data_IF_488292416131
#
_entry.id   IF_488292416131
#
_cell.length_a   1.000
_cell.length_b   1.000
_cell.length_c   1.000
_cell.angle_alpha   90.00
_cell.angle_beta   90.00
_cell.angle_gamma   90.00
#
_symmetry.space_group_name_H-M   'P 1'
#
loop_
_entity.id
_entity.type
_entity.pdbx_description
1 polymer ?
#
# COMPACT_ATOMS: atom_id res chain seq x y z
N UNK A 1 -7.25 -20.10 -27.16
CA UNK A 1 -4.93 -20.11 -26.38
C UNK A 1 -4.48 -19.34 -27.45
N UNK A 2 -4.60 -18.57 -28.45
CA UNK A 2 -3.75 -17.69 -28.88
C UNK A 2 -3.86 -16.13 -28.32
N UNK A 3 -4.84 -15.93 -28.03
CA UNK A 3 -5.56 -14.53 -27.18
C UNK A 3 -4.99 -14.47 -26.40
N UNK A 4 -5.13 -15.61 -25.15
CA UNK A 4 -4.58 -15.77 -23.84
C UNK A 4 -3.42 -15.33 -23.34
N UNK A 5 -2.26 -15.88 -24.73
CA UNK A 5 -1.13 -15.64 -24.45
C UNK A 5 -0.82 -14.16 -25.23
N UNK A 6 -1.37 -13.65 -25.91
CA UNK A 6 -1.25 -12.36 -26.11
C UNK A 6 -1.32 -11.43 -25.04
N UNK A 7 -2.49 -11.47 -24.17
CA UNK A 7 -2.32 -10.76 -23.22
C UNK A 7 -2.05 -11.29 -21.87
N UNK A 8 -1.05 -12.43 -21.97
CA UNK A 8 0.09 -12.61 -20.85
C UNK A 8 0.85 -11.47 -21.56
N UNK A 9 1.44 -11.88 -22.48
CA UNK A 9 2.76 -10.81 -23.03
C UNK A 9 2.84 -9.71 -22.96
N UNK A 10 1.43 -8.87 -23.40
CA UNK A 10 1.09 -7.90 -22.81
C UNK A 10 1.30 -6.95 -21.72
N UNK A 11 0.55 -7.85 -20.65
CA UNK A 11 0.52 -7.43 -19.68
C UNK A 11 2.33 -7.50 -18.68
N UNK A 12 3.14 -8.37 -19.49
CA UNK A 12 4.32 -8.75 -18.49
C UNK A 12 5.11 -7.31 -19.17
N UNK A 13 4.98 -6.66 -20.68
CA UNK A 13 6.00 -5.81 -21.32
C UNK A 13 5.40 -4.78 -20.60
N UNK A 14 3.96 -4.36 -20.09
CA UNK A 14 3.47 -3.26 -19.03
C UNK A 14 4.21 -3.20 -17.49
N UNK A 15 4.17 -4.62 -17.28
CA UNK A 15 4.85 -4.60 -15.96
C UNK A 15 6.71 -3.96 -15.86
N UNK A 16 6.69 -4.65 -17.47
CA UNK A 16 8.39 -4.35 -17.22
C UNK A 16 9.14 -2.87 -17.73
N UNK A 17 7.75 -2.29 -18.24
CA UNK A 17 8.01 -1.00 -18.67
C UNK A 17 8.05 -0.24 -17.83
N UNK A 18 6.42 -0.38 -16.32
CA UNK A 18 6.61 0.14 -14.84
C UNK A 18 7.76 -0.16 -13.98
N UNK A 19 8.23 -1.21 -14.04
CA UNK A 19 9.73 -1.54 -13.65
C UNK A 19 10.42 -0.51 -13.82
N UNK A 20 10.88 -0.32 -15.19
CA UNK A 20 11.88 0.57 -15.63
C UNK A 20 11.63 2.08 -15.58
N UNK A 21 10.17 2.38 -15.27
CA UNK A 21 10.04 3.92 -15.20
C UNK A 21 10.49 4.13 -13.49
N UNK A 22 9.79 3.06 -12.47
CA UNK A 22 10.18 3.41 -11.48
C UNK A 22 11.71 3.36 -11.01
N UNK A 23 12.26 2.60 -11.46
CA UNK A 23 13.57 2.43 -11.68
C UNK A 23 14.28 4.12 -12.01
N UNK A 24 13.63 4.54 -12.90
CA UNK A 24 14.15 5.50 -13.28
C UNK A 24 14.00 7.03 -12.28
N UNK A 25 12.79 6.62 -11.83
CA UNK A 25 12.64 7.59 -11.11
C UNK A 25 13.42 7.87 -9.37
N UNK A 26 13.66 6.20 -8.93
CA UNK A 26 14.56 5.90 -8.01
C UNK A 26 15.95 6.49 -7.86
N UNK A 27 16.59 6.07 -9.31
CA UNK A 27 17.86 7.04 -9.46
C UNK A 27 17.91 8.37 -9.29
N UNK A 28 17.01 8.94 -9.93
CA UNK A 28 17.15 10.45 -10.13
C UNK A 28 16.66 10.75 -8.80
N UNK A 29 15.62 10.02 -7.73
CA UNK A 29 16.04 10.70 -6.45
C UNK A 29 17.42 10.31 -5.52
N UNK A 30 17.69 9.32 -6.07
CA UNK A 30 19.49 9.03 -5.38
C UNK A 30 20.45 9.76 -5.71
N UNK A 31 20.41 10.48 -6.90
CA UNK A 31 21.79 11.48 -7.45
C UNK A 31 20.69 12.49 -6.69
N UNK A 32 19.76 13.21 -6.53
CA UNK A 32 19.64 14.45 -6.03
C UNK A 32 20.07 14.40 -4.79
N UNK A 33 19.99 13.46 -4.00
CA UNK A 33 20.13 13.49 -2.15
C UNK A 33 20.90 13.15 -2.13
N UNK A 34 21.88 12.54 -3.01
CA UNK A 34 23.67 12.77 -2.82
C UNK A 34 23.92 14.28 -2.87
N UNK A 35 23.52 14.54 -3.70
CA UNK A 35 24.00 16.58 -3.90
C UNK A 35 23.32 17.38 -2.49
N UNK A 36 22.39 16.77 -1.72
CA UNK A 36 21.09 17.87 -0.48
C UNK A 36 20.67 18.38 -0.93
N UNK A 37 19.87 18.33 -2.16
CA UNK A 37 19.07 19.60 -2.66
C UNK A 37 17.83 18.46 -2.28
N UNK A 38 17.78 19.20 -1.24
CA UNK A 38 15.74 18.64 -0.88
C UNK A 38 14.82 19.28 -1.21
N UNK A 39 14.84 20.44 -2.05
CA UNK A 39 14.10 21.22 -2.92
C UNK A 39 13.75 20.12 -3.98
N UNK A 40 14.45 19.87 -5.03
CA UNK A 40 14.77 19.16 -6.21
C UNK A 40 14.26 17.68 -6.12
N UNK A 41 14.43 17.27 -4.51
CA UNK A 41 14.06 15.81 -4.75
C UNK A 41 12.60 15.95 -4.23
N UNK A 42 12.19 16.90 -3.25
CA UNK A 42 10.45 16.90 -3.20
C UNK A 42 9.72 17.15 -4.83
N UNK A 43 10.68 18.00 -5.61
CA UNK A 43 9.79 17.93 -6.59
C UNK A 43 9.87 16.64 -7.86
N UNK A 44 11.15 16.08 -7.68
CA UNK A 44 11.19 14.92 -7.94
C UNK A 44 9.88 14.02 -7.66
N UNK A 45 9.88 13.85 -6.63
CA UNK A 45 8.52 12.56 -5.39
C UNK A 45 7.58 13.36 -5.61
N UNK A 46 6.94 14.56 -6.22
CA UNK A 46 6.19 15.15 -6.22
C UNK A 46 5.56 15.15 -7.32
N UNK A 47 6.61 15.03 -8.92
CA UNK A 47 6.25 14.60 -10.03
C UNK A 47 6.02 12.94 -10.19
N UNK A 48 6.45 11.93 -9.42
CA UNK A 48 6.38 11.05 -9.34
C UNK A 48 5.17 10.65 -8.67
N UNK A 49 4.61 11.09 -7.88
CA UNK A 49 3.10 11.02 -7.06
C UNK A 49 2.35 11.74 -7.95
N UNK A 50 2.33 12.82 -8.85
CA UNK A 50 1.25 13.43 -9.31
C UNK A 50 0.73 12.84 -11.11
N UNK A 51 1.69 12.45 -11.08
CA UNK A 51 1.07 10.99 -12.42
C UNK A 51 0.32 10.19 -11.53
N UNK A 52 0.44 9.77 -10.38
CA UNK A 52 -1.30 8.74 -10.01
C UNK A 52 -2.06 9.52 -9.61
N UNK A 53 -1.43 10.79 -8.48
CA UNK A 53 -2.95 11.86 -8.36
C UNK A 53 -2.80 13.47 -7.66
N UNK A 54 -3.59 13.89 -7.50
CA UNK A 54 -4.01 15.38 -7.62
C UNK A 54 -4.92 15.29 -6.21
N UNK A 55 -4.07 15.39 -5.27
CA UNK A 55 -5.43 15.52 -3.71
C UNK A 55 -4.72 15.97 -2.91
N UNK A 56 -5.50 16.35 -1.33
CA UNK A 56 -5.66 17.36 -0.71
C UNK A 56 -5.23 16.10 0.51
N UNK A 57 -4.66 16.61 1.70
CA UNK A 57 -4.30 15.52 3.01
C UNK A 57 -5.55 14.89 3.73
N UNK A 58 -6.03 14.10 3.87
CA UNK A 58 -6.88 13.62 4.65
C UNK A 58 -6.72 12.90 6.02
N UNK A 59 -5.70 12.87 6.06
CA UNK A 59 -4.93 11.93 7.06
C UNK A 59 -3.61 12.49 7.88
N UNK A 60 -4.06 12.56 9.26
CA UNK A 60 -2.92 13.54 10.26
C UNK A 60 -2.62 12.78 11.11
N UNK A 61 -1.84 11.62 11.51
CA UNK A 61 -1.56 10.52 12.68
C UNK A 61 0.01 11.05 13.09
N UNK A 62 0.65 12.29 12.39
CA UNK A 62 1.99 12.85 13.14
C UNK A 62 3.01 11.96 12.65
N UNK A 63 2.64 10.85 11.99
CA UNK A 63 4.40 10.13 11.17
C UNK A 63 3.97 10.26 9.66
N UNK A 64 4.87 10.98 9.26
CA UNK A 64 4.94 11.12 7.84
C UNK A 64 5.00 9.90 7.09
N UNK A 65 5.55 8.77 7.09
CA UNK A 65 5.11 7.66 6.42
C UNK A 65 3.89 7.25 6.20
N UNK A 66 3.94 6.67 7.34
CA UNK A 66 2.03 6.49 7.93
C UNK A 66 1.05 7.61 7.15
N UNK A 67 0.86 9.07 7.35
CA UNK A 67 0.34 9.83 6.68
C UNK A 67 0.25 10.13 5.34
N UNK A 68 1.22 9.43 4.83
CA UNK A 68 1.47 9.56 3.27
C UNK A 68 0.90 8.48 2.71
N UNK A 69 1.14 7.20 3.39
CA UNK A 69 0.63 5.86 3.05
C UNK A 69 -1.11 5.93 2.64
N UNK A 70 -1.40 6.38 4.57
CA UNK A 70 -3.12 6.71 4.52
C UNK A 70 -3.77 7.21 3.51
N UNK A 71 -3.09 8.58 3.38
CA UNK A 71 -3.49 9.08 2.57
C UNK A 71 -3.73 8.77 0.86
N UNK A 72 -2.79 7.81 0.95
CA UNK A 72 -2.72 7.34 -0.58
C UNK A 72 -3.97 5.99 -0.79
N UNK A 73 -3.90 5.78 0.48
CA UNK A 73 -4.98 4.32 0.29
C UNK A 73 -6.08 4.95 0.68
N UNK A 74 -6.93 6.06 1.37
CA UNK A 74 -7.94 6.62 1.57
C UNK A 74 -9.11 7.19 0.20
N UNK A 75 -7.69 7.77 -0.35
CA UNK A 75 -8.38 8.29 -2.05
C UNK A 75 -8.52 7.22 -2.74
N UNK A 76 -7.77 5.73 -2.84
CA UNK A 76 -8.05 4.86 -3.95
C UNK A 76 -9.69 4.36 -3.19
N UNK A 77 -9.79 4.59 -1.85
CA UNK A 77 -11.21 3.63 -1.22
C UNK A 77 -12.37 4.58 -1.17
N UNK A 78 -12.21 6.04 -1.48
CA UNK A 78 -13.14 7.13 -1.62
C UNK A 78 -13.28 6.62 -3.14
N UNK A 79 -12.49 6.71 -4.35
CA UNK A 79 -12.93 6.31 -5.53
C UNK A 79 -13.76 5.47 -5.80
N UNK A 80 -13.27 4.09 -5.08
CA UNK A 80 -14.15 2.78 -4.98
C UNK A 80 -15.46 2.66 -4.08
N UNK A 81 -15.75 3.96 -3.48
CA UNK A 81 -17.04 3.71 -2.68
C UNK A 81 -16.78 3.14 -1.72
N UNK A 82 -15.49 3.15 -0.49
CA UNK A 82 -14.91 2.25 0.54
C UNK A 82 -15.48 2.78 1.38
N UNK A 83 -15.80 2.79 2.42
CA UNK A 83 -15.87 3.62 3.67
C UNK A 83 -14.51 2.96 4.68
N UNK A 84 -13.68 4.43 4.90
CA UNK A 84 -12.92 3.55 5.66
C UNK A 84 -12.68 4.14 7.61
N UNK A 85 -12.51 3.58 8.03
CA UNK A 85 -12.86 3.63 9.73
C UNK A 85 -11.11 3.67 10.47
N UNK A 86 -10.66 4.71 10.68
CA UNK A 86 -9.33 4.70 11.38
C UNK A 86 -9.18 5.21 12.72
N UNK A 87 -8.81 4.30 13.23
CA UNK A 87 -7.92 4.13 14.45
C UNK A 87 -6.82 3.83 14.86
N UNK A 88 -6.02 5.20 14.71
CA UNK A 88 -4.29 4.68 14.56
C UNK A 88 -4.02 5.99 16.09
N UNK A 89 -3.06 5.33 16.76
CA UNK A 89 -2.08 6.44 17.82
C UNK A 89 -0.66 5.71 17.92
N UNK A 90 -0.13 6.42 17.24
CA UNK A 90 1.38 6.35 17.21
C UNK A 90 2.15 7.38 17.51
N UNK A 91 3.91 7.03 17.54
CA UNK A 91 4.30 8.58 17.67
C UNK A 91 4.89 8.48 16.52
N UNK A 92 5.64 9.89 16.35
CA UNK A 92 5.99 10.20 15.26
C UNK A 92 6.93 9.36 14.70
N UNK A 93 8.15 8.99 15.65
CA UNK A 93 9.33 7.32 15.48
C UNK A 93 8.19 6.75 15.64
N UNK A 94 8.77 5.74 15.06
CA UNK A 94 8.40 4.22 15.32
C UNK A 94 9.84 3.64 15.31
N UNK A 95 9.72 2.57 16.09
CA UNK A 95 11.35 1.49 15.91
C UNK A 95 11.00 0.72 14.46
N UNK A 96 9.70 0.15 14.14
CA UNK A 96 10.15 -0.63 12.65
C UNK A 96 10.27 0.34 11.45
N UNK A 97 11.07 -0.44 10.80
CA UNK A 97 11.38 0.35 9.81
C UNK A 97 10.45 0.77 8.40
N UNK A 98 10.61 2.06 8.51
CA UNK A 98 9.34 2.93 7.17
C UNK A 98 9.14 2.10 5.87
N UNK A 99 10.85 1.11 5.78
CA UNK A 99 10.02 -0.31 4.54
C UNK A 99 9.06 -0.88 4.74
N UNK A 100 9.46 -1.51 5.74
CA UNK A 100 8.58 -2.40 6.57
C UNK A 100 7.34 -1.75 7.00
N UNK A 101 6.93 -0.87 7.31
CA UNK A 101 5.61 -0.70 7.63
C UNK A 101 4.60 -0.21 6.35
N UNK A 102 5.70 0.21 5.18
CA UNK A 102 5.12 0.67 4.00
C UNK A 102 4.89 -0.81 3.19
N UNK A 103 5.68 -2.20 2.96
CA UNK A 103 5.21 -3.29 2.89
C UNK A 103 3.77 -3.73 3.28
N UNK A 104 3.61 -3.76 5.06
CA UNK A 104 2.22 -4.24 5.59
C UNK A 104 1.32 -3.68 5.47
N UNK A 105 1.28 -2.17 5.54
CA UNK A 105 0.48 -1.09 4.91
C UNK A 105 -0.22 -1.73 3.45
N UNK A 106 0.82 -1.25 2.44
CA UNK A 106 0.44 -1.69 1.61
C UNK A 106 -0.22 -2.90 0.87
N UNK A 107 0.11 -3.69 1.04
CA UNK A 107 -0.34 -5.21 1.36
C UNK A 107 -1.89 -5.28 1.53
N UNK A 108 -1.99 -4.82 3.27
CA UNK A 108 -3.11 -5.31 3.38
C UNK A 108 -4.34 -4.46 3.01
N UNK A 109 -4.20 -3.02 2.45
CA UNK A 109 -5.06 -2.48 1.76
C UNK A 109 -5.40 -2.68 0.76
N UNK A 110 -4.49 -3.33 -0.58
CA UNK A 110 -4.39 -3.99 -1.49
C UNK A 110 -5.44 -4.92 -1.41
N UNK A 111 -5.53 -5.78 -0.33
CA UNK A 111 -6.18 -6.79 -0.34
C UNK A 111 -7.48 -6.48 0.20
N UNK A 112 -7.55 -5.70 0.91
CA UNK A 112 -8.29 -5.19 1.75
C UNK A 112 -9.49 -4.25 0.60
N UNK A 113 -8.99 -3.55 -0.47
CA UNK A 113 -9.78 -3.11 -1.28
C UNK A 113 -10.36 -3.68 -1.90
N UNK A 114 -9.66 -5.20 -2.76
CA UNK A 114 -9.47 -5.67 -4.04
C UNK A 114 -10.85 -6.62 -3.23
N UNK A 115 -11.07 -6.93 -2.06
CA UNK A 115 -11.88 -7.87 -1.63
C UNK A 115 -13.18 -7.15 -1.65
N UNK A 116 -13.42 -5.99 -0.91
CA UNK A 116 -14.41 -4.61 -0.75
C UNK A 116 -14.66 -4.63 -2.34
N UNK A 117 -14.20 -4.17 -3.39
CA UNK A 117 -15.11 -4.01 -4.73
C UNK A 117 -15.36 -5.19 -5.12
N UNK A 118 -15.36 -6.37 -4.82
CA UNK A 118 -16.18 -7.36 -4.77
C UNK A 118 -17.46 -7.64 -4.24
N UNK A 119 -18.08 -6.30 -3.73
CA UNK A 119 -19.27 -6.20 -2.58
C UNK A 119 -20.08 -5.35 -3.37
N UNK A 120 -21.50 -5.20 -2.94
CA UNK A 120 -22.64 -3.86 -3.02
C UNK A 120 -21.34 -2.49 -2.16
N UNK A 121 -21.82 -1.88 -2.73
CA UNK A 121 -20.89 -0.64 -2.07
C UNK A 121 -21.30 -0.17 -0.45
N UNK A 122 -23.04 -0.59 -0.30
CA UNK A 122 -23.18 -0.34 0.95
C UNK A 122 -22.62 -1.11 1.78
N UNK A 123 -21.50 -2.26 1.65
CA UNK A 123 -21.03 -2.94 2.15
C UNK A 123 -19.30 -3.26 2.67
N UNK A 124 -19.07 -1.83 1.57
CA UNK A 124 -17.51 -1.47 1.70
C UNK A 124 -17.12 -0.64 2.74
N UNK A 125 -16.63 -1.48 3.70
CA UNK A 125 -15.95 -0.85 4.44
C UNK A 125 -14.55 -1.41 5.14
N UNK A 126 -13.72 -0.66 5.70
CA UNK A 126 -12.32 -1.04 5.92
C UNK A 126 -12.26 -0.41 7.43
N UNK A 127 -11.69 -1.36 8.00
CA UNK A 127 -10.93 -1.16 9.76
C UNK A 127 -9.45 -1.05 10.03
N UNK A 128 -8.65 -0.05 9.81
CA UNK A 128 -7.83 -0.01 10.65
C UNK A 128 -7.29 0.41 11.88
N UNK A 129 -6.80 -0.65 12.49
CA UNK A 129 -5.97 -0.17 13.99
C UNK A 129 -4.59 0.11 14.02
N UNK A 130 -3.91 0.81 14.30
CA UNK A 130 -2.56 0.67 13.97
C UNK A 130 -2.51 1.92 15.54
N UNK A 131 -1.72 1.51 16.77
CA UNK A 131 -1.60 1.80 18.34
C UNK A 131 -0.04 0.97 18.59
N UNK A 132 0.71 2.13 18.69
CA UNK A 132 1.78 1.79 19.99
C UNK A 132 1.27 1.21 20.74
N UNK A 133 1.55 0.31 21.86
CA UNK A 133 1.76 -0.25 23.20
C UNK A 133 3.03 -0.79 23.74
N UNK A 134 3.37 -0.12 24.88
CA UNK A 134 4.68 -0.50 25.06
C UNK A 134 5.91 -0.29 24.35
N UNK A 135 6.86 -2.09 23.91
CA UNK A 135 7.70 -2.28 23.10
C UNK A 135 7.06 -2.29 21.62
N UNK A 136 5.71 -2.55 21.51
CA UNK A 136 5.28 -3.26 19.76
C UNK A 136 4.18 -2.34 19.53
N UNK A 137 4.08 -2.90 18.21
CA UNK A 137 3.31 -2.25 17.48
C UNK A 137 2.36 -3.08 17.04
N UNK A 138 0.94 -2.50 17.26
CA UNK A 138 -0.09 -3.54 17.05
C UNK A 138 -1.05 -3.01 15.94
N UNK A 139 -0.99 -3.97 15.21
CA UNK A 139 -1.52 -3.25 13.67
C UNK A 139 -3.18 -4.59 13.21
N UNK A 140 -3.46 -4.22 12.84
CA UNK A 140 -5.21 -4.92 12.50
C UNK A 140 -6.13 -4.49 11.35
N UNK A 141 -6.24 -4.86 10.15
CA UNK A 141 -6.71 -4.49 9.29
C UNK A 141 -8.05 -5.03 8.83
N UNK A 142 -9.39 -5.22 8.72
CA UNK A 142 -10.34 -5.75 8.66
C UNK A 142 -10.96 -5.20 7.29
N UNK A 143 -11.89 -6.27 6.44
CA UNK A 143 -12.79 -5.94 6.10
C UNK A 143 -13.69 -7.21 5.62
N UNK A 144 -15.29 -6.51 5.16
CA UNK A 144 -16.06 -7.70 4.98
C UNK A 144 -15.08 -8.48 3.95
N UNK A 145 -15.86 -9.82 2.73
CA UNK A 145 -15.54 -10.28 2.03
C UNK A 145 -16.67 -11.29 1.43
N UNK A 146 -16.38 -11.42 -0.55
CA UNK A 146 -17.60 -12.24 -0.33
C UNK A 146 -17.42 -13.49 -0.68
N UNK A 147 -18.07 -14.42 0.33
CA UNK A 147 -18.44 -16.15 0.57
C UNK A 147 -17.85 -16.67 -1.23
N UNK A 148 -18.61 -16.28 -2.42
CA UNK A 148 -18.34 -16.72 -3.61
C UNK A 148 -16.87 -16.43 -4.25
N UNK A 149 -15.99 -15.56 -3.70
CA UNK A 149 -14.72 -15.42 -4.45
C UNK A 149 -13.77 -15.96 -3.33
N UNK A 150 -14.26 -16.85 -2.24
CA UNK A 150 -13.34 -17.69 -1.34
C UNK A 150 -12.84 -18.97 -2.02
N UNK A 151 -13.80 -19.33 -2.96
CA UNK A 151 -13.38 -20.94 -3.92
C UNK A 151 -12.86 -20.59 -5.01
N UNK A 152 -12.28 -19.21 -5.63
CA UNK A 152 -11.87 -19.39 -6.22
C UNK A 152 -10.45 -18.93 -6.58
N UNK A 153 -10.09 -18.04 -5.38
CA UNK A 153 -8.86 -17.26 -5.11
C UNK A 153 -8.09 -17.80 -4.13
N UNK A 154 -8.20 -19.14 -3.92
CA UNK A 154 -6.96 -20.12 -3.08
C UNK A 154 -6.19 -20.70 -3.97
N UNK A 155 -6.17 -20.42 -4.96
CA UNK A 155 -5.47 -21.17 -6.02
C UNK A 155 -3.99 -20.96 -6.47
N UNK A 156 -3.88 -19.44 -6.58
CA UNK A 156 -2.51 -19.47 -7.29
C UNK A 156 -1.95 -18.03 -7.16
N UNK A 157 -2.43 -16.94 -6.87
CA UNK A 157 -1.98 -15.61 -6.75
C UNK A 157 -1.81 -15.08 -5.33
N UNK A 158 -2.26 -15.38 -4.28
CA UNK A 158 -2.34 -14.68 -3.15
C UNK A 158 -0.84 -14.91 -1.94
N UNK A 159 -0.03 -15.80 -2.76
CA UNK A 159 0.90 -16.01 -1.80
C UNK A 159 1.64 -15.19 -1.34
N UNK A 160 2.54 -14.24 -2.34
CA UNK A 160 3.33 -13.05 -2.11
C UNK A 160 3.49 -12.25 -1.13
N UNK A 161 2.13 -11.42 -0.94
CA UNK A 161 1.92 -10.28 -0.29
C UNK A 161 1.76 -10.65 1.40
N UNK A 162 1.10 -11.75 1.63
CA UNK A 162 1.16 -12.92 2.98
C UNK A 162 2.04 -13.05 3.30
N UNK A 163 3.06 -13.87 2.78
CA UNK A 163 4.28 -14.60 3.12
C UNK A 163 5.72 -12.92 3.03
N UNK A 164 5.43 -11.97 2.49
CA UNK A 164 5.92 -10.82 2.63
C UNK A 164 5.61 -9.95 4.01
N UNK A 165 4.69 -10.03 4.45
CA UNK A 165 3.89 -9.40 5.61
C UNK A 165 4.33 -10.87 6.64
N UNK A 166 4.48 -12.28 6.57
CA UNK A 166 5.20 -12.76 7.73
C UNK A 166 6.78 -12.61 8.31
N UNK A 167 7.12 -12.77 7.30
CA UNK A 167 9.07 -12.33 7.12
C UNK A 167 8.96 -11.08 8.15
N UNK A 168 8.32 -9.94 7.38
CA UNK A 168 8.83 -8.57 8.09
C UNK A 168 8.13 -8.72 9.33
N UNK A 169 6.87 -9.30 9.94
CA UNK A 169 6.71 -9.96 11.42
C UNK A 169 7.72 -10.51 12.14
N UNK A 170 7.98 -11.87 11.47
CA UNK A 170 9.15 -12.55 12.26
C UNK A 170 10.12 -11.58 11.92
N UNK A 171 10.83 -10.85 11.39
CA UNK A 171 11.94 -9.75 11.38
C UNK A 171 12.06 -8.95 12.82
N UNK A 172 10.83 -8.71 12.83
CA UNK A 172 10.55 -7.53 14.12
C UNK A 172 10.15 -8.22 15.17
N UNK A 173 10.00 -9.67 15.82
CA UNK A 173 9.65 -10.31 16.98
C UNK A 173 8.36 -10.39 17.31
N UNK A 174 7.40 -10.35 16.03
CA UNK A 174 6.07 -10.20 16.09
C UNK A 174 5.47 -11.21 15.66
N UNK A 175 4.06 -11.71 15.89
CA UNK A 175 3.52 -13.07 16.34
C UNK A 175 2.09 -12.74 15.17
#
# INVERSE_FOLDING_TARGET
QMEYYQQLKERQEEVRSLRHDVKKYILAMQAVAEHGDTEELHKIAQAATDIFERSTNVSAVGNPVVDALLNYYLRIAEKNNIKVKLDVTIPEVLTISSLSLSIILGNTFDNAIEACCDLPAEQRIIHLQLRKQYRSLFYRLENPYSDTVRSIRIGEYRGYGLKNINRIVQENHGD
#
